data_IF_272286143453
#
_entry.id   IF_272286143453
#
_cell.length_a   1.000
_cell.length_b   1.000
_cell.length_c   1.000
_cell.angle_alpha   90.00
_cell.angle_beta   90.00
_cell.angle_gamma   90.00
#
_symmetry.space_group_name_H-M   'P 1'
#
loop_
_entity.id
_entity.type
_entity.pdbx_description
1 polymer ?
#
# COMPACT_ATOMS: atom_id res chain seq x y z
N UNK A 1 -24.06 25.01 6.06
CA UNK A 1 -23.84 24.16 5.06
C UNK A 1 -22.12 23.84 5.34
N UNK A 2 -21.95 22.77 5.35
CA UNK A 2 -20.54 22.15 4.93
C UNK A 2 -19.73 22.38 4.02
N UNK A 3 -18.89 23.36 3.62
CA UNK A 3 -18.51 23.67 2.31
C UNK A 3 -17.62 22.05 1.82
N UNK A 4 -18.14 21.72 1.16
CA UNK A 4 -17.67 20.68 0.45
C UNK A 4 -16.37 21.08 -0.30
N UNK A 5 -15.36 20.07 0.04
CA UNK A 5 -13.56 20.26 -0.37
C UNK A 5 -13.22 20.02 -1.68
N UNK A 6 -14.45 20.19 -2.33
CA UNK A 6 -14.44 19.07 -4.05
C UNK A 6 -14.80 20.49 -4.96
N UNK A 7 -13.94 20.01 -6.30
CA UNK A 7 -14.20 21.01 -7.32
C UNK A 7 -16.05 20.46 -7.91
N UNK A 8 -16.43 21.08 -8.67
CA UNK A 8 -17.71 20.82 -9.08
C UNK A 8 -16.89 19.28 -9.92
N UNK A 9 -16.16 18.81 -10.51
CA UNK A 9 -15.82 17.81 -11.13
C UNK A 9 -15.27 16.67 -9.85
N UNK A 10 -15.48 16.81 -8.51
CA UNK A 10 -15.13 16.13 -7.30
C UNK A 10 -13.75 15.32 -6.72
N UNK A 11 -13.28 17.02 -7.24
CA UNK A 11 -11.51 16.41 -7.00
C UNK A 11 -11.51 17.29 -5.57
N UNK A 12 -10.42 16.90 -4.86
CA UNK A 12 -9.86 17.55 -3.76
C UNK A 12 -8.34 17.71 -4.09
N UNK A 13 -8.27 19.22 -4.21
CA UNK A 13 -6.48 19.38 -4.00
C UNK A 13 -6.02 19.26 -3.17
N UNK A 14 -6.36 19.84 -1.61
CA UNK A 14 -5.77 19.61 -0.43
C UNK A 14 -6.10 17.99 0.02
N UNK A 15 -5.32 16.94 0.06
CA UNK A 15 -5.38 15.65 0.02
C UNK A 15 -5.54 15.86 2.42
N UNK A 16 -5.17 16.73 2.73
CA UNK A 16 -5.66 16.49 4.04
C UNK A 16 -6.89 16.66 4.74
N UNK A 17 -8.06 17.14 3.60
CA UNK A 17 -9.51 17.36 3.82
C UNK A 17 -10.07 16.42 3.06
N UNK A 18 -9.13 15.50 2.34
CA UNK A 18 -9.78 14.33 1.18
C UNK A 18 -10.98 13.25 1.69
N UNK A 19 -11.61 13.33 1.68
CA UNK A 19 -13.14 12.06 2.28
C UNK A 19 -12.34 11.33 1.68
N UNK A 20 -11.83 11.05 0.17
CA UNK A 20 -11.48 9.93 -0.56
C UNK A 20 -10.09 8.77 0.27
N UNK A 21 -10.28 7.92 0.97
CA UNK A 21 -8.90 7.45 1.64
C UNK A 21 -9.26 5.71 1.21
N UNK A 22 -8.04 5.33 1.84
CA UNK A 22 -7.96 3.81 1.58
C UNK A 22 -7.00 3.34 2.42
N UNK A 23 -7.37 2.60 3.57
CA UNK A 23 -6.28 1.86 4.60
C UNK A 23 -5.74 0.65 4.16
N UNK A 24 -4.18 0.16 3.90
CA UNK A 24 -3.92 -0.66 4.24
C UNK A 24 -2.57 -1.18 5.22
N UNK A 25 -2.85 -2.00 5.82
CA UNK A 25 -2.18 -2.31 7.43
C UNK A 25 -2.53 -1.17 8.46
N UNK A 26 -1.51 -0.41 8.51
CA UNK A 26 -1.39 0.86 9.60
C UNK A 26 -1.32 2.03 9.24
N UNK A 27 -1.09 1.58 7.43
CA UNK A 27 -1.34 3.62 6.57
C UNK A 27 -2.46 3.54 6.05
N UNK A 28 -2.71 5.13 5.83
CA UNK A 28 -4.03 5.65 5.35
C UNK A 28 -3.75 6.34 4.61
N UNK A 29 -3.86 6.11 3.49
CA UNK A 29 -3.80 6.88 1.72
C UNK A 29 -4.79 8.11 1.22
N UNK A 30 -4.68 8.97 1.38
CA UNK A 30 -5.61 10.13 0.78
C UNK A 30 -5.87 9.98 -0.53
N UNK A 31 -6.52 10.59 -1.53
CA UNK A 31 -7.24 10.28 -2.48
C UNK A 31 -7.17 11.82 -3.32
N UNK A 32 -6.91 12.26 -3.96
CA UNK A 32 -7.73 13.40 -4.74
C UNK A 32 -8.60 13.30 -5.68
N UNK A 33 -9.40 12.12 -5.73
CA UNK A 33 -10.46 11.82 -5.82
C UNK A 33 -11.00 10.14 -6.08
N UNK A 34 -12.03 10.22 -6.20
CA UNK A 34 -12.83 8.74 -5.98
C UNK A 34 -12.47 7.54 -7.02
N UNK A 35 -11.99 8.19 -8.11
CA UNK A 35 -11.10 7.37 -9.02
C UNK A 35 -9.93 7.08 -8.43
N UNK A 36 -8.96 7.70 -8.20
CA UNK A 36 -7.96 7.61 -7.93
C UNK A 36 -7.63 6.32 -6.84
N UNK A 37 -8.70 6.56 -5.49
CA UNK A 37 -8.55 5.60 -4.78
C UNK A 37 -9.36 4.34 -5.28
N UNK A 38 -10.56 4.35 -6.09
CA UNK A 38 -11.07 2.94 -6.99
C UNK A 38 -9.68 2.50 -7.68
N UNK A 39 -9.54 3.49 -8.39
CA UNK A 39 -7.84 2.52 -9.03
C UNK A 39 -6.76 1.68 -8.60
N UNK A 40 -6.44 2.35 -7.19
CA UNK A 40 -5.95 2.10 -6.03
C UNK A 40 -5.85 0.94 -5.44
N UNK A 41 -7.93 0.97 -5.11
CA UNK A 41 -8.08 -0.47 -4.88
C UNK A 41 -8.04 -1.58 -5.25
N UNK A 42 -8.64 -1.41 -6.59
CA UNK A 42 -8.63 -2.23 -7.50
C UNK A 42 -7.45 -2.84 -8.05
N UNK A 43 -6.41 -2.32 -8.29
CA UNK A 43 -4.65 -2.58 -8.41
C UNK A 43 -3.94 -3.42 -7.45
N UNK A 44 -4.44 -2.65 -5.76
CA UNK A 44 -3.65 -3.32 -4.93
C UNK A 44 -3.30 -4.91 -4.75
N UNK A 45 -4.71 -5.52 -4.63
CA UNK A 45 -4.53 -7.20 -4.63
C UNK A 45 -3.58 -8.02 -5.87
N UNK A 46 -3.35 -7.22 -7.17
CA UNK A 46 -2.46 -7.78 -8.23
C UNK A 46 -1.11 -7.13 -7.68
N UNK A 47 -0.79 -6.02 -7.42
CA UNK A 47 0.47 -5.24 -7.05
C UNK A 47 1.12 -6.26 -6.49
N UNK A 48 0.83 -6.07 -5.30
CA UNK A 48 1.32 -6.63 -3.88
C UNK A 48 2.04 -8.31 -4.35
N UNK A 49 1.02 -9.10 -4.63
CA UNK A 49 1.90 -10.66 -4.94
C UNK A 49 2.59 -10.60 -6.35
N UNK A 50 2.57 -9.70 -7.33
CA UNK A 50 3.68 -9.69 -8.45
C UNK A 50 4.50 -9.11 -7.77
N UNK A 51 4.88 -8.59 -7.34
CA UNK A 51 6.15 -7.35 -6.71
C UNK A 51 6.81 -8.50 -5.74
N UNK A 52 6.11 -9.38 -4.75
CA UNK A 52 6.84 -10.28 -3.63
C UNK A 52 7.48 -11.01 -4.48
N UNK A 53 6.80 -11.70 -5.60
CA UNK A 53 7.28 -13.05 -6.49
C UNK A 53 8.27 -12.52 -7.22
N UNK A 54 8.02 -11.11 -7.70
CA UNK A 54 9.10 -11.25 -9.19
C UNK A 54 10.81 -10.74 -8.16
N UNK A 55 10.58 -10.09 -6.59
CA UNK A 55 11.38 -9.58 -5.96
C UNK A 55 12.15 -11.29 -5.62
N UNK A 56 11.60 -12.11 -4.70
CA UNK A 56 11.43 -13.26 -4.69
C UNK A 56 11.98 -14.54 -5.71
N UNK A 57 11.86 -13.96 -6.63
CA UNK A 57 12.49 -15.13 -7.90
C UNK A 57 14.06 -14.22 -8.55
N UNK A 58 14.26 -12.83 -8.01
CA UNK A 58 15.35 -12.48 -8.32
C UNK A 58 16.67 -12.40 -7.17
N UNK A 59 16.15 -12.53 -6.37
CA UNK A 59 17.11 -12.57 -4.99
C UNK A 59 16.99 -14.34 -4.85
N UNK A 60 16.67 -14.92 -5.59
CA UNK A 60 16.36 -16.46 -4.52
C UNK A 60 15.69 -17.22 -3.52
N UNK A 61 15.30 -16.18 -2.79
CA UNK A 61 15.12 -16.35 -1.39
C UNK A 61 13.41 -15.66 -1.20
N UNK A 62 12.81 -15.97 0.01
CA UNK A 62 11.11 -15.25 -0.13
C UNK A 62 11.62 -13.73 0.05
N UNK A 63 10.92 -12.67 -0.14
CA UNK A 63 11.41 -11.34 0.49
C UNK A 63 9.83 -10.83 0.19
N UNK A 64 9.44 -10.12 1.23
CA UNK A 64 8.30 -9.50 1.63
C UNK A 64 8.45 -8.19 1.16
N UNK A 65 8.05 -7.51 0.25
CA UNK A 65 8.20 -5.88 -0.24
C UNK A 65 7.09 -5.54 -0.18
N UNK A 66 5.84 -6.46 0.00
CA UNK A 66 4.65 -5.40 0.62
C UNK A 66 4.42 -4.22 0.71
N UNK A 67 4.74 -3.40 1.94
CA UNK A 67 4.74 -2.04 1.88
C UNK A 67 4.90 -1.34 0.51
N UNK A 68 6.78 -1.36 0.20
CA UNK A 68 7.22 -1.01 -1.40
C UNK A 68 5.85 -0.96 -1.94
N UNK A 69 5.41 -1.89 -2.85
CA UNK A 69 4.60 -1.82 -3.52
C UNK A 69 3.08 -1.28 -3.35
N UNK A 70 2.86 -1.14 -2.37
CA UNK A 70 1.68 -0.21 -1.51
C UNK A 70 2.19 1.31 -1.93
N UNK A 71 3.09 1.74 -1.60
CA UNK A 71 3.93 2.90 -1.50
C UNK A 71 3.87 3.41 -3.25
N UNK A 72 4.11 2.34 -3.94
CA UNK A 72 4.98 2.45 -5.19
C UNK A 72 3.65 2.87 -5.98
N UNK A 73 2.41 1.76 -5.80
CA UNK A 73 0.94 1.68 -6.17
C UNK A 73 0.63 3.40 -6.15
N UNK A 74 0.35 3.96 -5.30
CA UNK A 74 0.33 4.62 -4.51
C UNK A 74 0.60 5.91 -5.64
N UNK A 75 2.04 6.43 -5.81
CA UNK A 75 2.60 7.16 -6.43
C UNK A 75 2.20 7.46 -7.66
N UNK A 76 2.25 6.12 -8.23
CA UNK A 76 1.53 5.72 -9.86
C UNK A 76 0.03 5.70 -9.39
N UNK A 77 -0.43 5.96 -8.77
CA UNK A 77 -2.41 6.37 -9.45
C UNK A 77 -2.76 7.81 -8.25
N UNK A 78 -2.38 7.91 -7.53
CA UNK A 78 -2.42 9.33 -7.28
C UNK A 78 -1.34 10.75 -7.44
N UNK A 79 -1.82 11.04 -8.87
CA UNK A 79 -0.89 12.06 -9.76
C UNK A 79 -0.84 13.72 -8.82
N UNK A 80 -1.69 14.11 -8.34
CA UNK A 80 -2.01 15.94 -7.59
C UNK A 80 -1.69 16.01 -6.64
N UNK A 81 -0.71 14.98 -6.15
CA UNK A 81 -0.37 15.41 -4.43
C UNK A 81 0.35 13.74 -3.79
N UNK A 82 0.55 13.69 -2.53
CA UNK A 82 1.16 12.77 -1.89
C UNK A 82 0.58 13.55 -0.65
N UNK A 83 -0.14 12.13 0.40
CA UNK A 83 -0.52 12.22 1.64
C UNK A 83 -1.01 10.98 2.37
N UNK A 84 0.11 10.13 3.15
CA UNK A 84 0.07 9.30 3.98
C UNK A 84 -0.08 9.37 5.07
N UNK A 85 -0.87 8.62 6.34
CA UNK A 85 -0.97 8.82 7.59
C UNK A 85 -0.27 7.24 8.21
N UNK A 86 0.31 7.25 9.11
CA UNK A 86 0.64 5.99 9.62
C UNK A 86 0.01 5.88 11.23
N UNK A 87 -1.13 5.55 11.10
CA UNK A 87 -2.54 5.77 12.03
C UNK A 87 -1.98 5.31 13.55
N UNK A 88 -0.96 4.15 13.82
CA UNK A 88 -0.46 4.23 14.93
C UNK A 88 0.40 4.98 15.57
N UNK A 89 1.61 5.13 14.50
CA UNK A 89 2.51 5.95 15.26
C UNK A 89 2.61 8.15 15.19
N UNK A 90 1.01 8.06 14.40
CA UNK A 90 0.55 9.16 14.08
C UNK A 90 1.41 10.06 13.10
N UNK A 91 2.18 9.63 12.69
CA UNK A 91 3.21 9.99 11.12
C UNK A 91 2.81 10.68 10.04
N UNK A 92 2.51 11.67 9.46
CA UNK A 92 2.23 12.13 8.28
C UNK A 92 3.15 12.71 7.25
N UNK A 93 2.92 11.63 5.77
CA UNK A 93 3.47 12.55 4.98
C UNK A 93 3.00 12.92 4.02
N UNK A 94 3.10 14.25 3.93
CA UNK A 94 3.06 15.19 2.81
C UNK A 94 3.16 15.80 1.36
N UNK A 95 4.50 14.79 1.20
CA UNK A 95 5.35 14.53 -0.14
C UNK A 95 6.04 13.53 0.04
N UNK A 96 6.33 12.76 -1.15
CA UNK A 96 7.27 11.93 -1.43
C UNK A 96 8.24 11.70 -1.26
N UNK A 97 9.15 12.56 -1.24
CA UNK A 97 10.79 12.72 -0.88
C UNK A 97 11.16 12.64 0.64
N UNK A 98 9.93 12.85 1.86
CA UNK A 98 10.78 12.55 3.23
C UNK A 98 9.93 11.07 3.93
N UNK A 99 9.57 10.74 2.57
CA UNK A 99 9.05 9.24 2.63
C UNK A 99 10.79 8.18 2.87
N UNK A 100 10.91 7.60 3.70
CA UNK A 100 11.95 6.55 3.85
C UNK A 100 11.74 5.06 4.38
N UNK A 101 11.78 4.08 3.61
CA UNK A 101 11.98 3.04 4.15
C UNK A 101 12.51 1.87 4.23
N UNK A 102 12.95 1.38 5.99
CA UNK A 102 13.68 0.98 6.34
C UNK A 102 13.84 0.39 7.13
N UNK A 103 14.68 -0.93 7.82
CA UNK A 103 14.71 -1.93 8.51
C UNK A 103 14.27 -3.03 7.89
N UNK A 104 14.64 -3.72 6.46
CA UNK A 104 14.35 -5.13 6.23
C UNK A 104 14.99 -5.86 7.37
N UNK A 105 14.26 -7.06 7.43
CA UNK A 105 15.23 -7.73 8.71
C UNK A 105 15.27 -9.67 8.27
N UNK A 106 15.93 -10.35 8.33
CA UNK A 106 16.15 -11.83 8.21
C UNK A 106 15.55 -12.32 9.16
N UNK A 107 14.81 -13.13 8.62
CA UNK A 107 13.64 -13.87 9.99
C UNK A 107 13.58 -15.44 9.64
N UNK A 108 13.94 -16.79 10.50
CA UNK A 108 13.49 -17.74 10.19
C UNK A 108 12.39 -18.03 9.64
N UNK A 109 12.41 -19.01 8.46
CA UNK A 109 11.13 -19.60 7.89
C UNK A 109 10.86 -20.41 8.69
N UNK A 110 9.69 -21.11 9.48
CA UNK A 110 9.34 -22.02 10.44
C UNK A 110 8.51 -23.05 9.32
N UNK A 111 9.28 -24.40 8.20
CA UNK A 111 8.25 -25.20 7.61
C UNK A 111 7.29 -25.64 8.43
N UNK A 112 6.11 -25.15 7.98
CA UNK A 112 4.77 -25.99 8.30
C UNK A 112 4.83 -26.93 7.96
N UNK A 113 5.50 -28.81 8.34
CA UNK A 113 5.08 -29.44 7.99
C UNK A 113 3.69 -29.53 7.22
N UNK A 114 4.32 -30.88 6.43
CA UNK A 114 3.56 -30.73 5.30
C UNK A 114 2.61 -32.32 6.23
N UNK A 115 1.85 -32.48 6.36
CA UNK A 115 0.83 -33.56 6.80
C UNK A 115 1.28 -34.65 5.73
N UNK A 116 2.29 -36.19 6.68
CA UNK A 116 2.89 -37.41 5.68
C UNK A 116 1.81 -37.64 5.87
N UNK A 117 0.79 -37.96 4.57
CA UNK A 117 0.04 -38.70 3.99
C UNK A 117 0.78 -40.25 3.98
N UNK A 118 0.71 -40.74 5.01
CA UNK A 118 1.53 -42.39 4.61
C UNK A 118 0.11 -42.66 4.17
N UNK A 119 -0.14 -43.26 3.03
CA UNK A 119 -1.08 -44.08 2.68
C UNK A 119 -0.50 -45.63 2.96
N UNK A 120 -0.72 -46.37 3.96
CA UNK A 120 -0.41 -47.63 4.03
C UNK A 120 -1.92 -48.67 3.45
N UNK A 121 -1.24 -50.07 3.13
CA UNK A 121 -2.74 -50.61 2.51
C UNK A 121 -2.29 -50.97 0.92
#
# INVERSE_FOLDING_TARGET
>A
MKETNLTPFGVCYDLTRSPFKSTWGKYTFHFSSVKHKESFDSKLQVRIPWLNDSMSKRFKFEVDVSQIAVFQLYCQVETRGFYVVDEIRGLKWRDRESLTLSGLQANLRESSEKPETTTEG
#
